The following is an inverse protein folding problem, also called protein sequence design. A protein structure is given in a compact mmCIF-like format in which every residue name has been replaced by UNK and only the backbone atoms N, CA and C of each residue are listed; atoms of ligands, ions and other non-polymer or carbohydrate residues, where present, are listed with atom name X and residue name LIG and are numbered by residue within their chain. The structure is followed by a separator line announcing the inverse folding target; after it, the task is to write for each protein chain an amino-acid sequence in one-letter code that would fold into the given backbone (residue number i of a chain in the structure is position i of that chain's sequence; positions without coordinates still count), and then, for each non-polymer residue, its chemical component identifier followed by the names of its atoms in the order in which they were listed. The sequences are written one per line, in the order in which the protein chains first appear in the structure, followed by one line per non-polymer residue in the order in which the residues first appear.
data_IF_126352099419
#
_entry.id   IF_126352099419
#
_cell.length_a   1.000
_cell.length_b   1.000
_cell.length_c   1.000
_cell.angle_alpha   90.00
_cell.angle_beta   90.00
_cell.angle_gamma   90.00
#
_symmetry.space_group_name_H-M   'P 1'
#
loop_
_entity.id
_entity.type
_entity.pdbx_description
1 polymer ?
#
# COMPACT_ATOMS: atom_id res chain seq x y z
N UNK A 1 -0.06 25.76 11.45
CA UNK A 1 1.29 26.30 12.17
C UNK A 1 2.12 25.52 13.34
N UNK A 2 1.19 25.78 14.88
CA UNK A 2 1.82 25.34 15.62
C UNK A 2 2.03 23.34 15.59
N UNK A 3 1.24 22.77 14.88
CA UNK A 3 1.31 21.63 14.59
C UNK A 3 2.45 21.11 13.66
N UNK A 4 2.81 21.47 12.56
CA UNK A 4 3.67 21.52 11.97
C UNK A 4 5.17 21.86 12.51
N UNK A 5 4.98 22.54 13.66
CA UNK A 5 6.35 23.57 13.98
C UNK A 5 6.65 22.40 15.11
N UNK A 6 5.77 21.78 16.44
CA UNK A 6 6.03 20.66 17.25
C UNK A 6 6.04 19.57 16.54
N UNK A 7 5.82 19.14 15.21
CA UNK A 7 6.39 18.04 14.40
C UNK A 7 8.00 17.71 13.94
N UNK A 8 7.88 19.22 13.33
CA UNK A 8 9.80 19.25 12.93
C UNK A 8 10.48 19.50 14.57
N UNK A 9 10.11 19.90 15.73
CA UNK A 9 10.80 19.95 16.83
C UNK A 9 11.49 18.63 17.59
N UNK A 10 10.54 17.42 17.58
CA UNK A 10 10.58 15.96 17.27
C UNK A 10 11.19 15.11 16.40
N UNK A 11 11.70 15.61 15.14
CA UNK A 11 12.20 15.46 14.24
C UNK A 11 11.45 14.69 12.85
N UNK A 12 10.28 14.80 13.00
CA UNK A 12 9.14 14.64 11.94
C UNK A 12 9.60 14.88 10.79
N UNK A 13 8.99 14.69 9.45
CA UNK A 13 9.08 15.41 8.35
C UNK A 13 7.68 16.01 7.93
N UNK A 14 7.16 17.05 7.54
CA UNK A 14 5.81 17.63 7.43
C UNK A 14 5.59 17.84 6.39
N UNK A 15 4.32 17.59 5.95
CA UNK A 15 3.28 17.96 4.40
C UNK A 15 2.10 19.01 4.75
N UNK A 16 2.49 19.87 3.99
CA UNK A 16 1.03 20.78 4.39
C UNK A 16 0.33 20.85 2.78
N UNK A 17 -1.06 20.90 3.15
CA UNK A 17 -2.02 20.83 1.72
C UNK A 17 -2.53 21.80 1.83
N UNK A 18 -2.76 22.75 1.07
CA UNK A 18 -3.30 24.44 1.23
C UNK A 18 -4.09 24.19 0.42
N UNK A 19 -5.30 24.81 -0.51
CA UNK A 19 -6.10 25.09 -1.65
C UNK A 19 -5.58 26.45 -2.27
N UNK A 20 -4.97 27.40 -2.10
CA UNK A 20 -3.90 28.42 -2.18
C UNK A 20 -2.44 28.39 -2.38
N UNK A 21 -1.56 29.05 -2.97
CA UNK A 21 -0.35 29.37 -2.71
C UNK A 21 -0.08 30.31 -2.14
N UNK A 22 0.90 30.12 -1.80
CA UNK A 22 1.90 30.91 -0.85
C UNK A 22 1.13 30.96 0.60
N UNK A 23 0.48 29.82 0.96
CA UNK A 23 0.03 29.70 2.25
C UNK A 23 1.03 29.47 3.35
N UNK A 24 0.58 30.34 4.86
CA UNK A 24 1.52 29.97 5.98
C UNK A 24 1.67 28.86 6.73
N UNK A 25 0.60 27.89 6.01
CA UNK A 25 0.83 26.66 6.24
C UNK A 25 2.00 26.02 5.69
N UNK A 26 1.93 25.88 4.56
CA UNK A 26 3.42 25.78 3.12
C UNK A 26 3.85 25.91 3.54
N UNK A 27 4.59 27.08 3.76
CA UNK A 27 5.66 27.99 4.82
C UNK A 27 6.28 27.42 5.98
N UNK A 28 5.63 26.86 6.47
CA UNK A 28 5.81 26.27 7.71
C UNK A 28 6.14 24.62 7.65
N UNK A 29 5.65 23.93 6.34
CA UNK A 29 5.73 22.60 6.08
C UNK A 29 7.24 22.30 5.13
N UNK A 30 7.64 21.18 5.88
CA UNK A 30 8.88 20.79 4.74
C UNK A 30 8.54 20.90 3.59
N UNK A 31 7.21 20.24 3.19
CA UNK A 31 6.63 20.11 1.91
C UNK A 31 5.86 20.57 1.69
N UNK A 32 5.32 21.42 0.35
CA UNK A 32 4.16 22.02 0.51
C UNK A 32 3.24 21.88 -0.70
N UNK A 33 2.13 21.53 -0.99
CA UNK A 33 1.51 20.91 -2.10
C UNK A 33 -0.11 22.00 -1.95
N UNK A 34 -0.05 23.16 -2.89
CA UNK A 34 -0.83 24.16 -3.27
C UNK A 34 -1.63 24.23 -4.24
N UNK A 35 -2.38 23.11 -4.52
CA UNK A 35 -2.87 23.44 -5.72
C UNK A 35 -4.22 24.14 -5.60
N UNK A 36 -4.63 25.01 -6.73
CA UNK A 36 -5.65 26.24 -7.02
C UNK A 36 -6.92 25.48 -7.31
N UNK A 37 -7.96 24.84 -6.91
CA UNK A 37 -8.77 24.24 -7.57
C UNK A 37 -10.01 25.57 -8.92
N UNK A 38 -9.74 26.42 -8.19
CA UNK A 38 -10.43 27.73 -8.73
C UNK A 38 -11.43 28.39 -7.97
N UNK A 39 -12.39 28.97 -7.78
CA UNK A 39 -13.83 29.84 -7.57
C UNK A 39 -14.53 28.36 -7.36
N UNK A 40 -15.71 28.47 -6.06
CA UNK A 40 -16.62 27.41 -5.67
C UNK A 40 -17.65 28.00 -6.27
N UNK A 41 -18.47 26.97 -7.09
CA UNK A 41 -20.30 27.22 -7.37
C UNK A 41 -20.24 27.86 -6.49
N UNK A 42 -20.45 27.61 -4.95
CA UNK A 42 -21.18 28.47 -4.16
C UNK A 42 -20.28 28.93 -3.29
N UNK A 43 -19.98 30.10 -2.95
CA UNK A 43 -19.16 30.98 -2.50
C UNK A 43 -19.03 30.86 -1.26
N UNK A 44 -17.30 30.60 -1.19
CA UNK A 44 -17.00 30.68 0.41
C UNK A 44 -17.39 28.65 0.96
N UNK A 45 -18.11 28.19 0.28
CA UNK A 45 -17.93 26.76 0.62
C UNK A 45 -17.30 25.74 -0.10
N UNK A 46 -15.88 26.15 0.34
CA UNK A 46 -14.72 24.77 0.46
C UNK A 46 -14.87 23.65 0.93
N UNK A 47 -15.93 23.14 1.32
CA UNK A 47 -16.41 21.81 1.26
C UNK A 47 -16.09 21.27 0.07
N UNK A 48 -16.68 21.97 -1.40
CA UNK A 48 -17.11 21.08 -2.54
C UNK A 48 -15.28 21.17 -3.56
N UNK A 49 -15.11 22.18 -3.87
CA UNK A 49 -13.94 21.84 -5.28
C UNK A 49 -12.73 21.26 -4.15
N UNK A 50 -12.11 22.41 -2.93
CA UNK A 50 -11.20 22.39 -2.42
C UNK A 50 -10.86 21.21 -1.76
N UNK A 51 -11.92 20.67 -1.00
CA UNK A 51 -12.39 19.19 -0.07
C UNK A 51 -12.03 18.39 -1.24
N UNK A 52 -12.80 18.57 -2.78
CA UNK A 52 -12.65 17.32 -3.27
C UNK A 52 -11.05 17.04 -3.73
N UNK A 53 -10.40 18.04 -3.68
CA UNK A 53 -8.71 18.01 -4.25
C UNK A 53 -7.93 17.36 -3.03
N UNK A 54 -8.17 17.89 -1.75
CA UNK A 54 -7.52 17.51 -0.71
C UNK A 54 -7.87 15.88 -0.18
N UNK A 55 -9.40 15.53 -0.65
CA UNK A 55 -9.71 13.94 -0.67
C UNK A 55 -8.65 13.53 -1.70
N UNK A 56 -8.66 14.02 -2.70
CA UNK A 56 -7.90 13.10 -4.30
C UNK A 56 -6.03 13.27 -3.96
N UNK A 57 -5.73 14.19 -2.93
CA UNK A 57 -4.04 14.10 -2.45
C UNK A 57 -4.02 13.31 -1.58
N UNK A 58 -4.74 13.51 -0.25
CA UNK A 58 -4.71 12.53 0.43
C UNK A 58 -4.73 10.93 0.17
N UNK A 59 -5.28 10.53 -0.77
CA UNK A 59 -5.85 9.48 -1.34
C UNK A 59 -4.50 8.98 -1.96
N UNK A 60 -4.15 9.55 -3.07
CA UNK A 60 -2.67 9.45 -3.57
C UNK A 60 -1.91 9.25 -2.85
N UNK A 61 -1.41 10.17 -1.66
CA UNK A 61 -0.56 10.07 -0.86
C UNK A 61 -0.16 8.81 -0.32
N UNK A 62 -1.54 8.27 0.46
CA UNK A 62 -1.53 7.40 1.21
C UNK A 62 -1.60 5.96 0.18
N UNK A 63 -2.19 5.99 -0.80
CA UNK A 63 -1.93 4.52 -1.56
C UNK A 63 -0.65 4.55 -2.45
N UNK A 64 0.33 5.90 -2.42
CA UNK A 64 1.46 5.88 -2.94
C UNK A 64 2.37 5.23 -1.73
N UNK A 65 2.37 5.36 -0.31
CA UNK A 65 2.20 5.02 0.81
C UNK A 65 2.85 3.21 0.97
N UNK A 66 1.62 2.61 0.82
CA UNK A 66 1.22 1.49 0.96
C UNK A 66 1.61 0.70 -0.29
N UNK A 67 2.03 1.27 -1.43
CA UNK A 67 2.62 0.51 -2.50
C UNK A 67 4.41 0.72 -2.53
N UNK A 68 4.40 1.54 -2.10
CA UNK A 68 6.05 1.74 -1.21
C UNK A 68 6.57 0.68 -0.46
N UNK A 69 5.49 0.61 0.70
CA UNK A 69 5.82 -0.90 1.95
C UNK A 69 5.76 -2.14 1.76
N UNK A 70 5.15 -2.24 0.46
CA UNK A 70 4.84 -3.55 -0.46
C UNK A 70 3.74 -4.34 0.06
N UNK A 71 2.40 -3.25 0.16
CA UNK A 71 1.17 -3.47 0.55
C UNK A 71 0.25 -3.94 -0.18
N UNK A 72 0.75 -3.79 -1.40
CA UNK A 72 0.13 -3.92 -2.96
C UNK A 72 0.76 -4.69 -3.29
N UNK A 73 0.46 -5.73 -4.66
CA UNK A 73 1.04 -6.28 -5.74
C UNK A 73 -0.42 -6.48 -6.98
N UNK A 74 0.32 -5.97 -7.82
CA UNK A 74 -0.15 -5.57 -9.24
C UNK A 74 -1.54 -4.27 -8.94
N UNK A 75 -3.07 -4.88 -8.93
CA UNK A 75 -3.55 -4.08 -8.37
C UNK A 75 -4.43 -4.69 -7.15
N UNK A 76 -4.03 -5.49 -6.49
CA UNK A 76 -4.00 -6.67 -5.51
C UNK A 76 -3.65 -5.37 -3.56
N UNK A 77 -4.23 -5.34 -3.16
CA UNK A 77 -4.54 -5.19 -1.57
C UNK A 77 -4.20 -6.48 -0.98
N UNK A 78 -2.69 -7.07 -0.80
CA UNK A 78 -1.67 -8.23 -0.64
C UNK A 78 -1.82 -8.51 1.11
N UNK A 79 -2.42 -7.44 1.66
CA UNK A 79 -1.89 -7.11 2.95
C UNK A 79 -2.96 -7.25 4.07
N UNK A 80 -4.02 -8.25 3.72
CA UNK A 80 -5.21 -8.15 4.18
C UNK A 80 -5.43 -9.24 5.60
N UNK A 81 -5.58 -8.58 6.61
CA UNK A 81 -6.18 -9.74 7.84
C UNK A 81 -7.11 -10.45 7.96
N UNK A 82 -7.52 -11.43 7.97
CA UNK A 82 -8.75 -12.24 7.95
C UNK A 82 -9.35 -12.58 9.04
N UNK A 83 -9.80 -11.23 9.66
CA UNK A 83 -10.41 -10.71 10.70
C UNK A 83 -11.68 -11.28 10.89
N UNK A 84 -12.34 -11.65 9.95
CA UNK A 84 -14.18 -11.98 9.86
C UNK A 84 -14.21 -12.91 8.60
N UNK A 85 -15.21 -13.77 8.40
CA UNK A 85 -15.65 -14.52 6.82
C UNK A 85 -15.42 -13.62 5.82
N UNK A 86 -15.76 -12.59 5.50
CA UNK A 86 -16.02 -11.94 4.46
C UNK A 86 -14.32 -11.30 3.69
N UNK A 87 -13.62 -11.69 5.08
CA UNK A 87 -12.19 -11.03 4.78
C UNK A 87 -11.26 -12.67 4.30
N UNK A 88 -11.89 -13.27 5.05
CA UNK A 88 -11.37 -14.55 4.43
C UNK A 88 -11.91 -15.01 3.32
N UNK A 89 -12.66 -14.99 2.92
CA UNK A 89 -13.70 -15.49 1.12
C UNK A 89 -12.10 -14.23 0.54
N UNK A 90 -12.16 -12.87 0.71
CA UNK A 90 -11.31 -12.04 0.24
C UNK A 90 -10.17 -12.19 -0.01
N UNK A 91 -9.36 -12.70 0.87
CA UNK A 91 -7.96 -13.30 0.99
C UNK A 91 -7.77 -14.66 0.09
N UNK A 92 -8.81 -15.29 0.09
CA UNK A 92 -9.03 -16.61 -1.06
C UNK A 92 -9.08 -16.27 -2.52
N UNK A 93 -9.89 -15.14 -2.65
CA UNK A 93 -9.98 -14.14 -4.01
C UNK A 93 -8.91 -13.74 -4.42
N UNK A 94 -7.79 -12.64 -3.64
CA UNK A 94 -6.70 -12.56 -3.94
C UNK A 94 -5.88 -13.15 -3.98
N UNK A 95 -5.31 -14.69 -3.19
CA UNK A 95 -4.71 -15.56 -4.13
C UNK A 95 -4.85 -15.92 -5.11
N UNK A 96 -5.91 -15.95 -5.43
CA UNK A 96 -6.77 -16.81 -6.70
C UNK A 96 -6.42 -15.72 -8.41
N UNK A 97 -6.47 -14.64 -7.88
CA UNK A 97 -6.49 -13.47 -9.17
C UNK A 97 -4.92 -13.56 -9.10
N UNK A 98 -4.04 -13.45 -8.00
CA UNK A 98 -2.98 -12.88 -7.76
C UNK A 98 -2.11 -14.00 -8.61
N UNK A 99 -2.63 -15.56 -8.94
CA UNK A 99 -1.87 -16.63 -9.33
C UNK A 99 -2.19 -17.44 -10.26
N UNK A 100 -3.30 -16.92 -10.60
CA UNK A 100 -4.15 -17.81 -11.22
C UNK A 100 -4.31 -19.45 -10.58
N UNK A 101 -4.31 -19.99 -9.63
CA UNK A 101 -4.83 -21.04 -8.99
C UNK A 101 -6.44 -21.04 -8.61
N UNK A 102 -6.55 -22.64 -8.83
CA UNK A 102 -7.89 -23.15 -8.23
C UNK A 102 -8.20 -22.45 -5.92
N UNK A 103 -9.30 -22.50 -6.00
CA UNK A 103 -10.04 -22.18 -5.03
C UNK A 103 -9.74 -23.11 -3.48
N UNK A 104 -9.40 -24.67 -4.47
CA UNK A 104 -9.36 -25.26 -3.20
C UNK A 104 -7.44 -25.18 -2.86
N UNK A 105 -6.48 -24.62 -4.03
CA UNK A 105 -5.44 -24.41 -3.85
C UNK A 105 -4.73 -23.21 -3.41
N UNK A 106 -6.15 -22.45 -3.57
CA UNK A 106 -5.22 -21.43 -2.58
C UNK A 106 -5.99 -20.81 -1.16
N UNK A 107 -7.18 -21.99 -0.49
CA UNK A 107 -7.65 -22.11 0.25
C UNK A 107 -6.30 -23.16 1.50
N UNK A 108 -6.06 -24.03 0.83
CA UNK A 108 -4.66 -24.80 1.12
C UNK A 108 -3.96 -24.05 1.56
N UNK A 109 -3.16 -22.99 0.58
CA UNK A 109 -1.73 -22.31 0.52
C UNK A 109 -2.10 -20.91 1.59
N UNK A 110 -3.44 -20.68 1.84
CA UNK A 110 -3.39 -19.80 3.13
C UNK A 110 -3.84 -20.40 4.68
N UNK A 111 -3.98 -21.44 4.77
CA UNK A 111 -3.95 -22.45 6.07
C UNK A 111 -2.56 -22.65 6.09
N UNK A 112 -1.48 -23.23 5.11
CA UNK A 112 -0.38 -23.49 5.41
C UNK A 112 0.36 -22.20 5.62
N UNK A 113 0.06 -21.07 5.83
CA UNK A 113 0.69 -19.84 5.74
C UNK A 113 -0.14 -19.06 7.04
N UNK A 114 -0.76 -19.53 7.64
CA UNK A 114 -1.52 -18.91 8.80
C UNK A 114 -2.07 -18.03 8.76
N UNK A 115 -2.82 -17.72 7.42
CA UNK A 115 -3.87 -17.00 6.89
C UNK A 115 -3.06 -15.69 6.34
N UNK A 116 -1.67 -15.40 6.10
CA UNK A 116 -0.88 -14.58 5.38
C UNK A 116 -1.07 -14.56 4.22
N UNK A 117 -2.18 -13.57 3.35
CA UNK A 117 -2.18 -13.47 2.06
C UNK A 117 -0.67 -13.26 1.19
N UNK A 118 0.10 -12.63 1.39
CA UNK A 118 1.42 -12.34 0.65
C UNK A 118 2.03 -13.82 0.70
N UNK A 119 2.33 -14.53 1.74
CA UNK A 119 3.05 -15.43 1.70
C UNK A 119 2.39 -16.70 1.49
N UNK A 120 1.00 -17.10 1.40
CA UNK A 120 -0.06 -17.64 0.18
C UNK A 120 0.48 -17.72 -1.23
N UNK A 121 0.67 -16.32 -1.52
CA UNK A 121 0.83 -15.81 -2.73
C UNK A 121 1.80 -15.99 -3.24
N UNK A 122 3.32 -16.21 -3.06
CA UNK A 122 4.90 -16.32 -2.91
C UNK A 122 4.28 -17.72 -3.03
N UNK A 123 4.35 -18.72 -2.02
CA UNK A 123 4.41 -19.96 -1.72
C UNK A 123 3.49 -20.66 -3.62
N UNK A 124 2.71 -20.13 -3.64
CA UNK A 124 2.25 -20.96 -4.95
C UNK A 124 2.82 -20.33 -6.25
N UNK A 125 3.48 -18.97 -6.11
CA UNK A 125 4.16 -18.38 -7.49
C UNK A 125 5.28 -19.46 -7.64
N UNK A 126 6.26 -19.57 -6.31
CA UNK A 126 7.16 -20.16 -6.07
C UNK A 126 7.45 -21.90 -6.23
N UNK A 127 6.11 -22.47 -5.88
CA UNK A 127 6.34 -23.91 -5.44
C UNK A 127 6.83 -24.28 -4.75
N UNK A 128 6.84 -23.66 -3.53
CA UNK A 128 7.88 -23.87 -2.39
C UNK A 128 6.64 -23.71 -1.03
N UNK A 129 7.19 -24.12 0.10
CA UNK A 129 6.32 -23.78 1.38
C UNK A 129 5.99 -22.57 1.97
N UNK A 130 5.17 -22.64 2.54
CA UNK A 130 4.85 -21.18 3.13
C UNK A 130 6.35 -20.73 4.66
N UNK A 131 6.94 -21.43 5.13
CA UNK A 131 8.27 -21.20 5.33
C UNK A 131 9.52 -20.01 4.31
N UNK A 132 9.40 -21.07 3.32
CA UNK A 132 10.59 -21.01 2.07
C UNK A 132 9.90 -19.01 1.71
N UNK A 133 8.49 -19.16 1.32
CA UNK A 133 8.05 -18.04 0.94
C UNK A 133 8.17 -16.50 1.81
N UNK A 134 7.76 -16.80 3.34
CA UNK A 134 7.95 -15.88 4.12
C UNK A 134 9.34 -15.49 4.45
N UNK A 135 10.39 -16.55 4.15
CA UNK A 135 11.57 -16.19 4.00
C UNK A 135 12.35 -15.31 2.95
N UNK A 136 11.44 -15.57 1.51
CA UNK A 136 11.64 -14.48 -0.06
C UNK A 136 11.28 -13.36 0.56
N UNK A 137 10.10 -13.31 1.18
CA UNK A 137 9.27 -12.03 1.51
C UNK A 137 10.01 -11.60 2.37
N UNK A 138 10.58 -11.45 3.51
CA UNK A 138 11.53 -10.64 3.91
C UNK A 138 12.87 -9.91 3.51
N UNK A 139 13.76 -11.06 3.12
CA UNK A 139 14.44 -10.88 2.13
C UNK A 139 14.29 -9.39 1.20
N UNK A 140 13.00 -10.28 1.02
CA UNK A 140 12.56 -8.82 -0.30
C UNK A 140 11.51 -7.82 0.29
N UNK A 141 11.64 -7.36 1.72
CA UNK A 141 11.47 -6.37 2.19
C UNK A 141 9.82 -6.40 2.36
N UNK A 142 8.47 -7.24 2.39
CA UNK A 142 7.92 -7.40 1.90
C UNK A 142 6.91 -7.29 0.59
N UNK A 143 8.06 -7.04 -0.27
CA UNK A 143 7.33 -6.71 -2.14
C UNK A 143 7.19 -7.99 -2.67
N UNK A 144 5.94 -8.49 -3.06
CA UNK A 144 5.98 -9.72 -3.33
C UNK A 144 6.24 -9.86 -4.31
N UNK A 145 6.19 -8.95 -5.76
CA UNK A 145 7.22 -9.07 -6.81
C UNK A 145 8.89 -9.18 -7.33
N UNK A 146 9.36 -8.40 -6.11
CA UNK A 146 10.76 -8.86 -5.76
C UNK A 146 11.21 -9.59 -5.05
N UNK A 147 10.31 -10.60 -4.43
CA UNK A 147 10.31 -12.04 -3.76
C UNK A 147 10.45 -13.17 -4.81
N UNK A 148 9.74 -13.04 -5.64
CA UNK A 148 9.26 -14.18 -7.11
C UNK A 148 10.59 -13.69 -7.57
N UNK A 149 10.95 -12.56 -8.24
CA UNK A 149 11.84 -12.10 -9.45
C UNK A 149 13.42 -12.68 -8.63
N UNK A 150 13.28 -12.00 -7.82
CA UNK A 150 14.75 -12.76 -6.54
C UNK A 150 15.58 -14.11 -6.71
N UNK A 151 13.83 -15.03 -6.44
CA UNK A 151 14.14 -16.65 -6.67
C UNK A 151 14.31 -17.20 -8.00
N UNK A 152 13.59 -16.50 -9.40
CA UNK A 152 14.09 -16.92 -10.89
C UNK A 152 15.77 -16.73 -10.96
N UNK A 153 16.19 -15.43 -10.29
CA UNK A 153 17.46 -15.15 -10.50
C UNK A 153 18.76 -15.84 -9.74
N UNK A 154 18.58 -16.53 -8.45
CA UNK A 154 19.64 -17.25 -7.53
C UNK A 154 19.00 -19.12 -8.40
N UNK A 155 18.07 -19.14 -9.05
CA UNK A 155 17.66 -20.66 -9.67
C UNK A 155 18.46 -20.84 -11.15
N UNK A 156 18.81 -19.50 -11.66
CA UNK A 156 19.10 -19.41 -12.78
C UNK A 156 21.45 -19.55 -12.93
N UNK A 157 21.87 -18.54 -11.85
CA UNK A 157 22.55 -18.45 -11.24
C UNK A 157 23.86 -20.23 -10.48
N UNK A 158 22.59 -20.66 -10.29
CA UNK A 158 23.01 -22.31 -9.86
C UNK A 158 22.94 -23.28 -10.98
N UNK A 159 22.64 -23.12 -12.32
CA UNK A 159 22.80 -24.16 -12.89
C UNK A 159 24.25 -23.89 -14.41
#
# INVERSE_FOLDING_TARGET
VGGLVYAKAIGCKTIAIACNQGSKIGESADLAIEPVPGPEVLTGSTRLKAGTVQKLILNMISTGAMVKIGKVYQNLMVDVQQTNEKLVVRGQNIVMEATGCTRERAVQALVDADGHVKTAIVSVLLDCDAEQAAVALERARGHVRAAVSGHEKSNADAQ
#
